data_IF_565222502553
#
_entry.id   IF_565222502553
#
_cell.length_a   1.000
_cell.length_b   1.000
_cell.length_c   1.000
_cell.angle_alpha   90.00
_cell.angle_beta   90.00
_cell.angle_gamma   90.00
#
_symmetry.space_group_name_H-M   'P 1'
#
loop_
_entity.id
_entity.type
_entity.pdbx_description
1 polymer ?
#
# COMPACT_ATOMS: atom_id res chain seq x y z
N UNK A 1 19.44 20.66 4.36
CA UNK A 1 19.15 20.94 5.63
C UNK A 1 17.88 19.53 6.23
N UNK A 2 17.99 18.60 5.18
CA UNK A 2 17.25 17.70 5.67
C UNK A 2 18.54 16.38 5.40
N UNK A 3 19.67 16.49 5.32
CA UNK A 3 20.71 16.04 5.93
C UNK A 3 21.08 14.24 6.73
N UNK A 4 19.55 14.71 8.10
CA UNK A 4 19.22 13.95 9.12
C UNK A 4 18.36 13.30 9.43
N UNK A 5 17.68 12.21 9.92
CA UNK A 5 16.85 11.88 10.67
C UNK A 5 17.01 12.00 12.05
N UNK A 6 15.94 12.76 12.37
CA UNK A 6 16.02 13.03 13.82
C UNK A 6 15.36 12.28 14.83
N UNK A 7 15.76 12.20 16.02
CA UNK A 7 14.93 11.94 17.12
C UNK A 7 13.49 12.78 17.21
N UNK A 8 12.68 12.10 18.16
CA UNK A 8 11.20 13.26 18.22
C UNK A 8 11.92 14.27 18.75
N UNK A 9 12.53 14.58 19.51
CA UNK A 9 12.87 16.20 19.98
C UNK A 9 13.87 16.76 19.25
N UNK A 10 14.42 16.10 18.18
CA UNK A 10 15.72 16.48 18.09
C UNK A 10 14.53 17.92 16.72
N UNK A 11 13.48 16.36 16.70
CA UNK A 11 12.56 16.56 14.93
C UNK A 11 11.41 18.43 15.56
N UNK A 12 11.01 17.86 16.80
CA UNK A 12 10.34 19.16 17.42
C UNK A 12 11.52 20.77 17.68
N UNK A 13 12.29 20.41 17.96
CA UNK A 13 13.32 21.71 17.70
C UNK A 13 13.66 22.38 16.73
N UNK A 14 14.04 21.31 15.64
CA UNK A 14 14.30 22.12 14.81
C UNK A 14 13.23 22.40 13.56
N UNK A 15 11.97 22.25 14.33
CA UNK A 15 10.33 22.36 14.00
C UNK A 15 9.71 23.73 14.38
N UNK A 16 10.54 23.96 16.01
CA UNK A 16 10.30 25.37 16.31
C UNK A 16 10.98 26.37 15.93
N UNK A 17 11.60 26.47 15.27
CA UNK A 17 12.50 27.21 14.21
C UNK A 17 11.95 27.61 12.54
N UNK A 18 10.87 26.61 12.05
CA UNK A 18 10.49 26.48 11.05
C UNK A 18 9.47 27.46 11.00
N UNK A 19 8.72 27.94 9.40
CA UNK A 19 7.58 28.58 9.33
C UNK A 19 6.80 27.97 7.67
N UNK A 20 6.05 27.54 8.01
CA UNK A 20 5.31 26.99 7.01
C UNK A 20 3.87 27.96 6.59
N UNK A 21 4.04 28.17 5.48
CA UNK A 21 2.77 28.93 4.75
C UNK A 21 1.32 28.66 4.09
N UNK A 22 1.65 26.54 4.45
CA UNK A 22 0.42 26.04 4.27
C UNK A 22 1.01 24.98 5.26
N UNK A 23 -0.15 23.84 5.45
CA UNK A 23 -0.14 22.41 6.40
C UNK A 23 0.77 21.69 5.49
N UNK A 24 2.12 21.49 6.16
CA UNK A 24 3.02 20.37 6.05
C UNK A 24 1.93 19.13 5.66
N UNK A 25 2.81 18.31 4.50
CA UNK A 25 2.20 16.36 4.66
C UNK A 25 3.38 15.74 5.80
N UNK A 26 2.66 14.93 6.28
CA UNK A 26 3.20 14.30 7.55
C UNK A 26 3.18 12.68 6.97
N UNK A 27 4.23 12.60 6.13
CA UNK A 27 4.59 11.33 5.32
C UNK A 27 4.94 10.12 5.90
N UNK A 28 4.06 8.94 7.11
CA UNK A 28 4.41 7.80 7.69
C UNK A 28 5.10 6.30 6.84
N UNK A 29 5.79 6.08 7.23
CA UNK A 29 6.16 4.60 6.53
C UNK A 29 7.38 5.67 5.50
N UNK A 30 8.12 6.21 5.50
CA UNK A 30 9.45 6.90 4.50
C UNK A 30 9.98 5.89 3.94
N UNK A 31 9.64 5.19 3.17
CA UNK A 31 10.63 4.16 2.03
C UNK A 31 10.06 4.24 1.26
N UNK A 32 10.11 2.94 0.25
CA UNK A 32 9.36 3.87 -1.38
C UNK A 32 8.26 4.37 -1.56
N UNK A 33 7.05 4.00 -0.47
CA UNK A 33 5.57 4.37 -0.94
C UNK A 33 6.02 6.26 -0.53
N UNK A 34 6.72 6.30 0.68
CA UNK A 34 6.39 7.30 1.07
C UNK A 34 7.12 8.32 0.46
N UNK A 35 8.39 7.95 -0.33
CA UNK A 35 9.45 8.53 -1.00
C UNK A 35 8.21 8.77 -2.52
N UNK A 36 7.54 8.23 -2.81
CA UNK A 36 6.22 8.44 -3.87
C UNK A 36 5.85 9.66 -3.84
N UNK A 37 4.36 9.68 -2.14
CA UNK A 37 3.89 10.22 -2.48
C UNK A 37 4.50 11.85 -1.69
N UNK A 38 6.05 11.93 -0.87
CA UNK A 38 6.74 12.62 -0.86
C UNK A 38 7.11 13.92 -2.17
N UNK A 39 7.84 12.96 -3.06
CA UNK A 39 8.07 14.00 -4.53
C UNK A 39 6.69 14.15 -5.23
N UNK A 40 5.36 13.47 -5.13
CA UNK A 40 4.46 14.33 -5.80
C UNK A 40 3.86 15.60 -4.80
N UNK A 41 4.27 15.30 -3.72
CA UNK A 41 3.47 16.85 -3.12
C UNK A 41 4.25 18.15 -2.99
N UNK A 42 5.77 17.48 -2.89
CA UNK A 42 6.87 18.53 -3.46
C UNK A 42 6.96 19.32 -4.63
N UNK A 43 6.30 18.52 -5.45
CA UNK A 43 6.48 19.16 -7.23
C UNK A 43 5.23 19.98 -7.17
N UNK A 44 4.22 20.39 -6.22
CA UNK A 44 3.81 21.29 -6.05
C UNK A 44 3.63 22.44 -4.56
N UNK A 45 5.09 22.11 -4.23
CA UNK A 45 5.24 23.25 -2.94
C UNK A 45 4.98 22.81 -1.52
N UNK A 46 3.80 21.57 -1.27
CA UNK A 46 3.84 21.37 -0.05
C UNK A 46 4.80 20.60 0.55
N UNK A 47 5.35 21.29 1.58
CA UNK A 47 6.13 21.23 3.14
C UNK A 47 5.84 19.51 2.97
N UNK A 48 6.84 18.77 3.17
CA UNK A 48 6.64 17.41 3.67
C UNK A 48 7.76 17.38 5.32
N UNK A 49 7.15 16.46 5.95
CA UNK A 49 8.11 16.19 7.15
C UNK A 49 7.86 13.99 7.01
N UNK A 50 8.90 13.81 7.09
CA UNK A 50 9.11 12.05 6.63
C UNK A 50 9.11 11.89 7.99
N UNK A 51 8.29 10.79 8.78
CA UNK A 51 8.12 10.33 9.84
C UNK A 51 8.08 8.74 9.59
N UNK A 52 9.20 8.16 10.66
CA UNK A 52 9.81 6.44 10.49
C UNK A 52 9.67 6.58 12.13
N UNK A 53 10.18 4.96 12.06
CA UNK A 53 10.14 4.38 13.50
C UNK A 53 11.60 4.42 13.27
N UNK A 54 12.13 4.72 14.60
CA UNK A 54 13.84 4.33 15.03
C UNK A 54 14.80 3.20 14.85
N UNK A 55 15.43 3.17 14.24
CA UNK A 55 16.08 1.34 14.04
C UNK A 55 16.98 1.70 14.94
N UNK A 56 16.86 1.05 16.27
CA UNK A 56 17.21 1.18 17.42
C UNK A 56 16.86 1.87 19.23
N UNK A 57 17.77 1.76 19.71
CA UNK A 57 17.27 2.59 21.18
C UNK A 57 17.21 4.15 21.27
N UNK A 58 16.96 4.50 19.61
CA UNK A 58 16.45 5.96 19.74
C UNK A 58 17.28 7.08 19.93
N UNK A 59 18.94 7.17 20.23
CA UNK A 59 19.60 8.30 20.73
C UNK A 59 20.25 8.31 19.40
N UNK A 60 20.68 9.51 19.50
CA UNK A 60 21.37 10.21 18.44
C UNK A 60 22.93 9.68 18.32
N UNK A 61 22.94 9.63 16.73
CA UNK A 61 22.21 9.67 15.41
C UNK A 61 21.73 8.84 15.51
N UNK A 62 20.06 9.00 15.17
CA UNK A 62 18.90 8.28 14.74
C UNK A 62 19.32 6.97 13.96
N UNK A 63 19.30 5.40 13.76
CA UNK A 63 19.51 4.93 12.37
C UNK A 63 17.95 4.40 11.83
N UNK A 64 17.66 4.90 10.17
CA UNK A 64 16.05 4.23 9.73
C UNK A 64 16.49 3.54 8.66
N UNK A 65 15.55 3.23 7.98
CA UNK A 65 15.44 2.05 6.71
C UNK A 65 15.11 3.25 5.87
N UNK A 66 14.19 4.49 6.04
CA UNK A 66 13.43 4.74 5.10
C UNK A 66 14.15 5.49 3.98
N UNK A 67 13.53 5.38 2.92
CA UNK A 67 14.16 5.81 1.64
C UNK A 67 14.23 7.76 1.13
N UNK A 68 12.97 8.01 1.53
CA UNK A 68 12.82 9.02 1.25
C UNK A 68 13.39 9.97 2.14
N UNK A 69 13.70 10.32 3.40
CA UNK A 69 14.52 11.33 4.25
C UNK A 69 15.33 11.54 3.55
N UNK A 70 16.90 11.01 2.52
CA UNK A 70 17.58 11.64 1.94
C UNK A 70 17.18 12.56 0.77
N UNK A 71 15.74 12.27 0.39
CA UNK A 71 15.12 13.02 -1.06
C UNK A 71 15.24 14.51 -0.57
N UNK A 72 15.54 15.50 -1.83
CA UNK A 72 15.04 16.73 -1.92
C UNK A 72 13.68 17.18 -1.46
N UNK A 73 12.87 16.44 -1.88
CA UNK A 73 11.55 16.50 -1.67
C UNK A 73 11.18 16.79 -0.44
N UNK A 74 11.96 16.20 0.96
CA UNK A 74 11.79 16.01 2.32
C UNK A 74 12.68 17.42 3.32
N UNK A 75 11.93 18.29 3.62
CA UNK A 75 12.15 19.10 4.47
C UNK A 75 12.49 18.59 6.01
N UNK A 76 12.12 18.38 6.35
CA UNK A 76 12.36 17.95 7.95
C UNK A 76 12.09 15.91 7.78
N UNK A 77 12.47 15.38 8.92
CA UNK A 77 12.48 13.97 8.77
C UNK A 77 12.97 13.63 10.12
N UNK A 78 12.15 12.68 10.78
CA UNK A 78 12.78 12.05 12.24
C UNK A 78 11.83 10.90 12.81
N UNK A 79 12.28 10.47 13.72
CA UNK A 79 11.32 9.35 14.61
C UNK A 79 10.42 9.76 15.33
N UNK A 80 9.10 8.87 14.99
CA UNK A 80 8.07 8.76 16.07
C UNK A 80 8.10 7.13 16.41
N UNK A 81 7.37 7.14 18.15
CA UNK A 81 7.01 6.09 18.43
C UNK A 81 6.25 4.90 17.18
N UNK A 82 6.64 4.19 17.13
CA UNK A 82 5.93 2.95 16.48
C UNK A 82 4.31 2.58 16.61
N UNK A 83 3.47 2.80 15.86
CA UNK A 83 1.77 2.65 16.67
C UNK A 83 1.48 1.29 16.50
N UNK A 84 2.32 0.55 16.76
CA UNK A 84 2.01 -0.86 16.88
C UNK A 84 2.51 -1.40 18.01
N UNK A 85 3.41 -0.68 18.74
CA UNK A 85 4.08 -0.80 19.75
C UNK A 85 3.40 0.13 20.78
N UNK A 86 2.70 1.18 20.54
CA UNK A 86 2.25 1.99 21.41
C UNK A 86 1.70 3.16 20.66
N UNK A 87 0.22 2.56 20.22
CA UNK A 87 -0.37 4.15 20.06
C UNK A 87 -0.53 5.20 20.37
N UNK A 88 -0.70 5.20 21.69
CA UNK A 88 -1.17 6.71 22.64
C UNK A 88 0.49 7.48 22.47
N UNK A 89 1.66 6.71 22.63
CA UNK A 89 2.94 7.59 22.40
C UNK A 89 3.44 8.19 20.99
N UNK A 90 2.82 7.25 19.82
CA UNK A 90 2.59 7.68 18.17
C UNK A 90 1.60 9.03 18.20
N UNK A 91 0.69 8.91 19.26
CA UNK A 91 -0.50 10.37 19.10
C UNK A 91 0.45 11.22 19.83
N UNK A 92 1.13 11.29 20.97
CA UNK A 92 1.82 12.04 21.48
C UNK A 92 2.83 12.50 20.48
N UNK A 93 3.34 12.10 20.48
CA UNK A 93 4.68 12.33 19.54
C UNK A 93 4.13 13.30 18.01
N UNK A 94 3.47 12.83 17.36
CA UNK A 94 2.28 13.37 16.73
C UNK A 94 2.21 14.97 16.78
N UNK A 95 1.31 14.80 17.93
CA UNK A 95 0.76 16.49 18.56
C UNK A 95 1.75 17.08 18.62
N UNK A 96 2.66 16.89 19.34
CA UNK A 96 4.25 17.42 19.54
C UNK A 96 4.74 17.96 19.09
N UNK A 97 4.80 17.28 17.18
CA UNK A 97 5.41 17.88 16.15
C UNK A 97 4.76 18.72 15.40
N UNK A 98 3.34 18.08 15.49
CA UNK A 98 2.15 19.59 14.78
C UNK A 98 2.75 21.16 15.72
N UNK A 99 2.59 20.92 17.31
CA UNK A 99 2.09 21.56 17.52
C UNK A 99 3.68 22.44 17.85
N UNK A 100 4.91 21.67 17.04
CA UNK A 100 5.94 22.27 17.23
C UNK A 100 6.29 23.09 15.96
N UNK A 101 5.17 22.73 14.52
CA UNK A 101 5.20 22.94 13.42
C UNK A 101 4.46 24.81 13.17
N UNK A 102 3.61 24.70 14.38
CA UNK A 102 3.10 26.20 14.71
C UNK A 102 1.52 25.90 13.81
N UNK A 103 1.44 24.74 12.88
CA UNK A 103 0.16 24.92 11.91
C UNK A 103 -0.47 23.46 11.95
N UNK A 104 -1.72 22.87 11.40
CA UNK A 104 -2.48 22.01 11.25
C UNK A 104 -1.68 21.27 10.30
N UNK A 105 -1.60 19.84 10.37
CA UNK A 105 -0.71 19.08 9.30
C UNK A 105 -1.54 18.02 8.75
N UNK A 106 -1.36 17.69 6.90
CA UNK A 106 -1.97 16.45 6.65
C UNK A 106 -1.19 15.16 6.58
N UNK A 107 -1.58 14.10 7.02
CA UNK A 107 -1.67 12.51 7.52
C UNK A 107 -1.38 11.66 5.80
N UNK A 108 -0.46 11.26 5.89
CA UNK A 108 -0.36 10.09 4.89
C UNK A 108 0.07 9.10 5.68
N UNK A 109 0.07 8.16 6.14
CA UNK A 109 0.11 6.59 6.34
C UNK A 109 0.32 5.89 5.33
N UNK A 110 1.72 5.51 4.85
CA UNK A 110 2.34 5.03 3.41
C UNK A 110 2.52 2.99 3.68
N UNK A 111 1.63 2.79 4.58
CA UNK A 111 1.27 1.29 5.09
C UNK A 111 0.13 1.09 5.82
N UNK A 112 -0.58 0.22 6.05
CA UNK A 112 -1.72 -0.29 6.84
C UNK A 112 -1.80 0.25 8.17
N UNK A 113 -0.69 -0.05 8.72
CA UNK A 113 -0.66 0.18 10.25
C UNK A 113 -0.26 1.45 10.83
N UNK A 114 0.34 2.71 9.93
CA UNK A 114 0.03 3.93 10.11
C UNK A 114 -1.29 4.81 9.26
N UNK A 115 -1.51 4.14 8.19
CA UNK A 115 -2.97 5.01 8.17
C UNK A 115 -3.83 4.37 8.87
N UNK A 116 -3.78 3.43 9.62
CA UNK A 116 -4.85 3.03 10.44
C UNK A 116 -4.18 3.33 12.33
N UNK A 117 -2.96 3.65 12.59
CA UNK A 117 -2.92 4.55 13.56
C UNK A 117 -3.52 5.99 13.50
N UNK A 118 -3.47 6.51 12.08
CA UNK A 118 -3.65 7.94 12.36
C UNK A 118 -5.67 8.08 12.65
N UNK A 119 -6.23 7.05 11.68
CA UNK A 119 -7.37 7.21 11.74
C UNK A 119 -8.04 6.94 13.39
N UNK A 120 -7.37 5.73 14.26
CA UNK A 120 -7.48 5.26 15.48
C UNK A 120 -7.25 6.31 16.52
N UNK A 121 -5.59 6.61 16.43
CA UNK A 121 -5.16 7.48 17.30
C UNK A 121 -5.73 9.17 16.94
N UNK A 122 -6.40 9.17 16.23
CA UNK A 122 -7.29 10.61 16.34
C UNK A 122 -5.72 11.93 16.75
N UNK A 123 -4.42 11.97 16.42
CA UNK A 123 -4.19 13.21 16.85
C UNK A 123 -4.80 14.52 16.66
N UNK A 124 -4.88 15.36 17.68
CA UNK A 124 -5.05 16.96 17.25
C UNK A 124 -4.08 17.83 16.14
N UNK A 125 -4.30 18.27 15.82
CA UNK A 125 -4.47 19.25 14.74
C UNK A 125 -3.79 18.88 13.45
N UNK A 126 -4.08 16.98 13.11
CA UNK A 126 -3.98 16.13 11.96
C UNK A 126 -5.17 16.55 10.91
N UNK A 127 -4.72 16.53 9.76
CA UNK A 127 -6.43 16.35 8.79
C UNK A 127 -5.97 15.03 8.27
N UNK A 128 -7.19 14.23 8.12
CA UNK A 128 -6.85 12.92 7.21
C UNK A 128 -7.94 12.92 6.12
N UNK A 129 -7.17 13.14 4.89
CA UNK A 129 -7.96 12.69 3.74
C UNK A 129 -8.67 11.89 3.15
N UNK A 130 -8.83 11.09 4.50
CA UNK A 130 -9.68 9.65 3.76
C UNK A 130 -10.42 9.60 4.86
N UNK A 131 -11.11 8.21 4.97
CA UNK A 131 -12.42 7.71 6.07
C UNK A 131 -12.23 7.71 7.30
N UNK A 132 -12.73 7.65 7.59
CA UNK A 132 -12.25 7.18 9.75
C UNK A 132 -11.93 5.62 9.13
N UNK A 133 -12.17 5.35 10.81
CA UNK A 133 -11.55 3.74 11.02
C UNK A 133 -12.97 2.73 10.69
N UNK A 134 -14.09 3.30 11.13
CA UNK A 134 -15.24 2.20 11.02
C UNK A 134 -15.45 1.96 9.85
N UNK A 135 -15.01 3.07 8.57
CA UNK A 135 -15.27 3.21 6.99
C UNK A 135 -14.23 1.84 6.46
N UNK A 136 -13.09 2.48 6.76
CA UNK A 136 -12.02 1.02 6.75
C UNK A 136 -11.67 0.00 6.81
N UNK A 137 -12.35 -0.11 8.27
CA UNK A 137 -12.49 -1.50 8.45
C UNK A 137 -13.26 -1.95 7.82
N UNK A 138 -14.24 -1.36 7.18
CA UNK A 138 -15.64 -2.27 6.53
C UNK A 138 -14.88 -2.78 5.67
N UNK A 139 -14.12 -1.84 4.29
CA UNK A 139 -12.72 -2.39 2.96
C UNK A 139 -12.24 -3.52 3.60
N UNK A 140 -11.61 -3.10 4.45
CA UNK A 140 -10.38 -4.07 4.34
C UNK A 140 -10.90 -5.70 4.85
N UNK A 141 -11.85 -5.72 5.27
CA UNK A 141 -12.26 -7.09 6.14
C UNK A 141 -12.85 -7.58 4.91
N UNK A 142 -12.41 -8.47 4.50
CA UNK A 142 -12.66 -9.47 3.38
C UNK A 142 -13.74 -10.55 3.29
N UNK A 143 -14.36 -10.61 4.68
CA UNK A 143 -16.02 -11.19 4.49
C UNK A 143 -16.98 -10.13 4.06
N UNK A 144 -16.73 -8.99 4.61
CA UNK A 144 -17.94 -7.67 4.51
C UNK A 144 -17.48 -7.63 2.69
N UNK A 145 -16.10 -7.15 1.83
CA UNK A 145 -16.10 -7.15 0.80
C UNK A 145 -16.43 -8.28 0.24
N UNK A 146 -16.37 -9.48 0.65
CA UNK A 146 -16.90 -10.11 -0.32
C UNK A 146 -18.17 -10.46 -0.63
N UNK A 147 -19.24 -9.69 0.63
CA UNK A 147 -20.76 -10.05 0.15
C UNK A 147 -20.88 -8.63 -0.60
N UNK A 148 -20.53 -7.86 -0.20
CA UNK A 148 -20.56 -6.28 -1.16
C UNK A 148 -20.29 -6.80 -2.21
N UNK A 149 -19.32 -7.91 -2.78
CA UNK A 149 -19.62 -8.00 -3.97
C UNK A 149 -19.94 -9.16 -4.93
N UNK A 150 -20.82 -9.78 -4.10
CA UNK A 150 -22.09 -10.93 -4.60
C UNK A 150 -23.08 -9.76 -4.36
N UNK A 151 -23.29 -9.42 -3.52
CA UNK A 151 -24.45 -7.99 -4.03
C UNK A 151 -24.64 -7.19 -4.91
N UNK A 152 -23.19 -6.89 -5.41
CA UNK A 152 -22.91 -6.20 -6.70
C UNK A 152 -22.89 -7.09 -8.13
N UNK A 153 -22.94 -8.30 -7.77
CA UNK A 153 -22.58 -9.36 -9.41
C UNK A 153 -21.06 -8.89 -9.50
N UNK A 154 -20.08 -8.60 -8.61
CA UNK A 154 -18.66 -8.41 -8.85
C UNK A 154 -18.30 -9.75 -8.92
N UNK A 155 -16.77 -9.95 -9.79
CA UNK A 155 -16.58 -11.54 -9.63
C UNK A 155 -15.58 -11.70 -8.48
N UNK A 156 -14.87 -12.56 -8.00
CA UNK A 156 -14.32 -12.72 -6.52
C UNK A 156 -14.05 -14.16 -6.59
N UNK A 157 -12.78 -14.74 -6.01
CA UNK A 157 -12.24 -16.06 -5.33
C UNK A 157 -13.48 -16.76 -4.54
N UNK A 158 -14.11 -17.49 -5.25
CA UNK A 158 -15.08 -18.70 -4.35
C UNK A 158 -14.48 -18.96 -2.69
N UNK A 159 -15.80 -18.27 -1.90
CA UNK A 159 -14.93 -17.83 -0.56
C UNK A 159 -15.84 -18.73 0.30
N UNK A 160 -15.76 -19.48 1.19
CA UNK A 160 -16.82 -20.08 2.49
C UNK A 160 -16.48 -19.68 3.69
N UNK A 161 -17.24 -19.13 4.93
CA UNK A 161 -17.11 -19.23 5.94
C UNK A 161 -16.98 -20.15 6.52
N UNK A 162 -16.47 -19.98 7.75
CA UNK A 162 -16.30 -21.56 8.83
C UNK A 162 -16.38 -21.04 10.28
N UNK A 163 -17.25 -20.36 9.99
CA UNK A 163 -18.26 -19.92 11.65
C UNK A 163 -18.76 -18.60 11.22
N UNK A 164 -19.70 -18.19 12.64
CA UNK A 164 -21.03 -17.41 12.59
C UNK A 164 -22.04 -17.52 11.76
N UNK A 165 -22.82 -17.42 12.59
CA UNK A 165 -24.22 -17.45 12.40
C UNK A 165 -24.69 -16.47 11.20
N UNK A 166 -25.83 -16.75 10.99
CA UNK A 166 -26.51 -16.37 9.59
C UNK A 166 -26.74 -14.63 9.51
N UNK A 167 -26.72 -14.03 10.60
CA UNK A 167 -26.69 -12.63 11.22
C UNK A 167 -25.45 -12.31 12.03
N UNK A 168 -24.85 -11.34 10.72
CA UNK A 168 -23.28 -11.04 10.88
C UNK A 168 -23.05 -10.42 11.98
N UNK A 169 -23.42 -10.63 13.06
CA UNK A 169 -22.57 -9.71 14.29
C UNK A 169 -21.00 -10.19 14.75
N UNK A 170 -19.97 -9.41 14.67
CA UNK A 170 -18.72 -8.95 14.39
C UNK A 170 -18.32 -9.80 15.74
N UNK A 171 -19.09 -9.66 16.87
CA UNK A 171 -18.51 -10.06 17.58
C UNK A 171 -18.70 -11.58 18.27
N UNK A 172 -19.29 -12.12 18.13
CA UNK A 172 -19.09 -13.91 18.14
C UNK A 172 -17.80 -14.43 17.72
N UNK A 173 -16.87 -14.63 18.09
CA UNK A 173 -15.83 -15.71 18.25
C UNK A 173 -15.63 -17.07 18.45
N UNK A 174 -17.15 -17.62 18.48
CA UNK A 174 -17.51 -18.84 19.21
C UNK A 174 -17.94 -19.72 17.58
N UNK A 175 -17.11 -20.53 17.84
CA UNK A 175 -16.82 -21.80 17.25
C UNK A 175 -16.88 -21.75 15.59
N UNK A 176 -15.77 -22.79 14.76
CA UNK A 176 -16.06 -23.31 13.58
C UNK A 176 -17.30 -24.08 13.98
N UNK A 177 -17.78 -24.34 12.71
CA UNK A 177 -19.12 -24.44 12.54
C UNK A 177 -18.48 -25.89 11.73
N UNK A 178 -18.69 -27.39 12.18
CA UNK A 178 -18.13 -28.71 11.57
C UNK A 178 -19.30 -28.35 10.05
N UNK A 179 -20.37 -28.72 10.23
CA UNK A 179 -21.03 -28.25 8.84
C UNK A 179 -20.45 -27.94 7.79
N UNK A 180 -20.09 -26.31 8.42
CA UNK A 180 -19.71 -25.40 7.40
C UNK A 180 -18.25 -25.60 6.61
N UNK A 181 -17.30 -26.25 7.76
CA UNK A 181 -16.22 -26.38 7.40
C UNK A 181 -16.25 -27.99 6.06
N UNK A 182 -17.12 -28.99 6.57
CA UNK A 182 -17.41 -29.77 5.86
C UNK A 182 -17.94 -29.14 4.46
N UNK A 183 -19.11 -28.17 4.52
CA UNK A 183 -19.20 -27.86 2.80
C UNK A 183 -18.52 -27.01 1.88
N UNK A 184 -17.53 -26.80 3.12
CA UNK A 184 -16.37 -26.19 2.08
C UNK A 184 -15.58 -26.67 1.71
N UNK A 185 -14.85 -27.81 2.53
CA UNK A 185 -14.21 -28.67 1.66
C UNK A 185 -14.40 -29.23 0.62
N UNK A 186 -16.18 -29.90 0.46
CA UNK A 186 -16.81 -30.11 -0.29
C UNK A 186 -16.82 -29.24 -1.87
N UNK A 187 -17.56 -28.00 -1.54
CA UNK A 187 -17.30 -27.17 -2.30
C UNK A 187 -15.96 -26.61 -3.55
N UNK A 188 -15.22 -26.69 -2.38
CA UNK A 188 -13.81 -26.06 -3.19
C UNK A 188 -12.90 -27.15 -3.46
N UNK A 189 -13.27 -28.30 -2.88
CA UNK A 189 -12.14 -29.33 -3.56
C UNK A 189 -10.59 -29.15 -2.90
N UNK A 190 -9.73 -30.03 -2.87
CA UNK A 190 -8.02 -30.09 -2.55
C UNK A 190 -7.31 -29.62 -3.98
N UNK A 191 -6.72 -28.83 -3.78
CA UNK A 191 -5.75 -27.87 -2.63
C UNK A 191 -6.42 -26.45 -3.12
N UNK A 192 -6.84 -26.30 -1.53
CA UNK A 192 -7.51 -24.91 -1.37
C UNK A 192 -6.89 -23.83 0.16
N UNK A 193 -7.32 -22.76 -0.38
CA UNK A 193 -6.49 -21.85 0.52
C UNK A 193 -7.32 -21.43 1.54
N UNK A 194 -6.45 -21.09 2.59
CA UNK A 194 -7.32 -20.56 4.16
C UNK A 194 -6.41 -19.50 4.51
N UNK A 195 -7.16 -18.76 4.71
CA UNK A 195 -7.03 -16.89 4.57
C UNK A 195 -7.30 -16.16 5.90
N UNK A 196 -6.87 -15.60 6.62
CA UNK A 196 -8.04 -14.46 7.75
C UNK A 196 -8.69 -13.79 7.11
N UNK A 197 -9.81 -13.07 7.81
CA UNK A 197 -10.62 -12.26 7.71
C UNK A 197 -10.12 -11.28 7.74
N UNK A 198 -8.97 -10.63 8.70
CA UNK A 198 -8.33 -9.43 8.64
C UNK A 198 -6.59 -10.37 8.19
N UNK A 199 -5.79 -9.40 7.47
CA UNK A 199 -4.55 -9.99 7.05
C UNK A 199 -3.48 -9.97 8.26
N UNK A 200 -3.33 -8.84 8.89
CA UNK A 200 -2.64 -9.07 10.42
C UNK A 200 -2.43 -10.08 11.31
N UNK A 201 -3.86 -10.08 12.17
CA UNK A 201 -3.93 -11.06 13.22
C UNK A 201 -3.29 -12.22 12.71
N UNK A 202 -3.47 -13.13 11.77
CA UNK A 202 -2.55 -14.73 10.67
C UNK A 202 -1.40 -14.45 10.77
N UNK A 203 -0.84 -13.38 10.12
CA UNK A 203 0.73 -12.75 10.06
C UNK A 203 1.55 -13.30 11.35
N UNK A 204 1.23 -12.35 12.06
CA UNK A 204 1.24 -12.60 13.29
C UNK A 204 1.53 -14.34 14.21
N UNK A 205 0.50 -14.91 13.73
CA UNK A 205 0.32 -16.07 14.66
C UNK A 205 0.88 -17.39 14.13
N UNK A 206 0.90 -16.90 12.56
CA UNK A 206 1.16 -17.91 11.51
C UNK A 206 2.32 -17.15 10.11
N UNK A 207 2.95 -16.55 10.27
CA UNK A 207 4.22 -16.01 9.52
C UNK A 207 3.77 -15.64 8.31
N UNK A 208 2.49 -15.94 7.88
CA UNK A 208 2.10 -15.93 6.17
C UNK A 208 0.72 -15.32 6.63
N UNK A 209 -0.09 -14.61 5.59
CA UNK A 209 -0.67 -13.89 5.24
C UNK A 209 -2.34 -15.52 4.43
N UNK A 210 -1.59 -16.15 4.01
CA UNK A 210 -1.86 -17.61 3.54
C UNK A 210 -1.65 -18.51 3.71
N UNK A 211 -2.41 -19.58 3.92
CA UNK A 211 -2.00 -21.56 3.45
C UNK A 211 -2.68 -22.31 2.29
N UNK A 212 -1.90 -22.75 1.70
CA UNK A 212 -2.41 -24.02 0.87
C UNK A 212 -2.56 -24.95 1.50
N UNK A 213 -3.57 -26.08 1.80
CA UNK A 213 -3.89 -26.99 2.17
C UNK A 213 -4.24 -28.13 1.35
N UNK A 214 -3.27 -29.31 1.38
CA UNK A 214 -3.63 -30.35 0.08
C UNK A 214 -4.47 -31.17 0.36
N UNK A 215 -5.27 -31.43 1.40
CA UNK A 215 -6.09 -32.02 2.11
C UNK A 215 -6.93 -32.08 3.53
N UNK A 216 -7.81 -32.87 3.79
CA UNK A 216 -8.98 -32.62 4.81
C UNK A 216 -8.43 -32.05 5.86
N UNK A 217 -6.89 -33.20 6.31
CA UNK A 217 -6.28 -33.06 7.38
C UNK A 217 -5.75 -31.63 7.71
N UNK A 218 -4.81 -31.53 6.85
CA UNK A 218 -4.16 -30.25 6.89
C UNK A 218 -5.11 -29.13 7.42
N UNK A 219 -6.48 -28.85 6.25
CA UNK A 219 -7.24 -28.27 6.70
C UNK A 219 -8.00 -28.17 7.95
N UNK A 220 -8.49 -29.09 8.57
CA UNK A 220 -8.56 -29.60 9.88
C UNK A 220 -7.79 -28.46 10.44
N UNK A 221 -6.78 -29.11 10.58
CA UNK A 221 -5.71 -28.87 11.52
C UNK A 221 -5.39 -27.31 11.14
N UNK A 222 -5.12 -26.46 10.32
CA UNK A 222 -4.49 -24.78 10.03
C UNK A 222 -5.76 -24.21 10.54
N UNK A 223 -7.29 -24.47 10.28
CA UNK A 223 -8.67 -23.95 11.22
C UNK A 223 -8.77 -24.15 12.52
N UNK A 224 -8.33 -25.40 13.11
CA UNK A 224 -8.53 -25.45 14.40
C UNK A 224 -7.19 -24.90 14.97
N UNK A 225 -5.63 -24.65 14.86
CA UNK A 225 -4.92 -23.71 14.74
C UNK A 225 -5.47 -22.60 14.95
N UNK A 226 -5.89 -22.05 14.00
CA UNK A 226 -6.81 -20.11 13.79
C UNK A 226 -7.66 -20.20 15.29
N UNK A 227 -8.37 -20.95 14.95
CA UNK A 227 -9.49 -20.94 16.36
C UNK A 227 -8.70 -20.77 17.75
N UNK A 228 -7.50 -21.87 17.64
CA UNK A 228 -6.62 -21.68 18.83
C UNK A 228 -5.99 -20.40 19.72
N UNK A 229 -5.96 -19.69 18.25
CA UNK A 229 -4.94 -18.23 18.54
C UNK A 229 -6.56 -17.10 18.42
N UNK A 230 -7.62 -16.66 18.44
CA UNK A 230 -8.55 -16.81 18.08
C UNK A 230 -8.65 -15.72 16.64
N UNK A 231 -8.64 -16.27 15.90
CA UNK A 231 -8.10 -15.40 14.48
C UNK A 231 -9.29 -16.12 13.52
N UNK A 232 -10.02 -15.40 12.94
CA UNK A 232 -11.39 -15.22 12.03
C UNK A 232 -10.42 -15.95 10.88
N UNK A 233 -11.32 -17.19 10.36
CA UNK A 233 -10.65 -17.97 9.04
C UNK A 233 -11.75 -18.00 7.67
N UNK A 234 -11.41 -18.05 6.90
CA UNK A 234 -12.06 -18.63 5.57
C UNK A 234 -11.21 -19.29 4.66
N UNK A 235 -11.92 -20.43 4.07
CA UNK A 235 -11.70 -21.17 2.93
C UNK A 235 -12.09 -20.63 1.91
N UNK A 236 -11.17 -20.81 0.75
CA UNK A 236 -11.25 -19.68 -0.80
C UNK A 236 -10.77 -21.09 -1.84
N UNK A 237 -11.54 -21.34 -2.69
CA UNK A 237 -10.87 -21.90 -4.13
C UNK A 237 -9.14 -21.39 -4.28
N UNK A 238 -8.94 -21.95 -4.51
CA UNK A 238 -7.25 -21.70 -5.00
C UNK A 238 -7.41 -21.26 -6.46
N UNK A 239 -7.22 -19.86 -6.75
CA UNK A 239 -6.70 -19.34 -8.16
C UNK A 239 -5.74 -19.53 -9.05
N UNK A 240 -6.12 -20.46 -10.05
CA UNK A 240 -4.63 -20.13 -11.07
C UNK A 240 -4.57 -19.27 -11.82
N UNK A 241 -3.52 -17.65 -11.05
CA UNK A 241 -3.64 -16.81 -11.44
C UNK A 241 -2.94 -16.59 -12.28
N UNK A 242 -3.14 -16.06 -13.91
CA UNK A 242 -2.38 -15.74 -15.01
C UNK A 242 -1.42 -14.54 -14.64
N UNK A 243 0.02 -15.33 -14.41
CA UNK A 243 1.12 -14.47 -14.06
C UNK A 243 1.47 -12.99 -15.14
N UNK A 244 1.33 -11.94 -14.49
CA UNK A 244 0.97 -11.12 -15.31
C UNK A 244 -0.06 -10.41 -16.09
N UNK A 245 -1.18 -10.85 -15.80
CA UNK A 245 -2.51 -10.49 -16.45
C UNK A 245 -2.81 -9.90 -15.28
N UNK A 246 -2.76 -9.55 -13.95
CA UNK A 246 -2.92 -8.72 -12.70
C UNK A 246 -2.95 -7.15 -13.04
N UNK A 247 -4.53 -6.96 -12.29
CA UNK A 247 -4.89 -5.73 -12.24
C UNK A 247 -5.68 -4.77 -11.40
N UNK A 248 -4.58 -3.59 -11.13
CA UNK A 248 -5.69 -2.55 -10.08
C UNK A 248 -5.76 -0.92 -10.49
N UNK A 249 -7.03 -1.08 -10.06
CA UNK A 249 -7.40 0.34 -10.19
C UNK A 249 -6.78 0.93 -8.82
N UNK A 250 -5.78 2.27 -9.29
CA UNK A 250 -5.36 3.41 -8.55
C UNK A 250 -6.95 4.14 -8.61
N UNK A 251 -6.85 4.66 -7.59
CA UNK A 251 -7.63 5.54 -7.46
C UNK A 251 -7.85 6.79 -6.25
N UNK A 252 -8.33 7.96 -5.84
CA UNK A 252 -8.80 8.56 -5.07
C UNK A 252 -9.71 9.07 -5.13
N UNK A 253 -10.73 8.70 -4.22
CA UNK A 253 -12.45 8.92 -3.92
C UNK A 253 -12.30 10.48 -3.13
N UNK A 254 -12.53 11.13 -3.35
CA UNK A 254 -13.05 12.89 -2.84
C UNK A 254 -14.80 12.64 -1.89
N UNK A 255 -14.24 13.30 -1.21
CA UNK A 255 -15.75 13.49 -0.16
C UNK A 255 -16.96 13.72 -1.05
N UNK A 256 -16.97 14.15 -2.25
CA UNK A 256 -18.30 13.92 -2.93
C UNK A 256 -18.45 12.96 -3.98
N UNK A 257 -17.78 11.73 -3.49
CA UNK A 257 -18.47 10.53 -4.32
C UNK A 257 -17.32 10.20 -5.35
N UNK A 258 -17.61 9.22 -5.84
CA UNK A 258 -16.79 7.92 -7.01
C UNK A 258 -17.14 8.87 -8.31
N UNK A 259 -18.38 9.58 -8.60
CA UNK A 259 -18.16 10.52 -9.49
C UNK A 259 -17.34 11.46 -10.10
N UNK A 260 -16.53 12.10 -8.79
CA UNK A 260 -15.44 13.10 -8.80
C UNK A 260 -14.09 12.21 -8.82
N UNK A 261 -14.19 11.50 -8.52
CA UNK A 261 -12.81 10.26 -8.47
C UNK A 261 -11.95 10.49 -10.02
N UNK A 262 -10.69 10.18 -9.16
CA UNK A 262 -9.35 9.87 -10.10
C UNK A 262 -9.16 8.79 -10.28
N UNK A 263 -8.68 8.25 -11.21
CA UNK A 263 -8.67 6.69 -11.64
C UNK A 263 -7.61 6.14 -12.65
N UNK A 264 -6.74 5.56 -12.64
CA UNK A 264 -6.06 4.84 -13.56
C UNK A 264 -6.40 3.18 -13.29
N UNK A 265 -6.29 2.17 -13.99
CA UNK A 265 -5.69 1.09 -14.19
C UNK A 265 -4.36 0.63 -14.41
N UNK A 266 -3.94 -0.50 -13.53
CA UNK A 266 -2.80 -0.45 -14.04
C UNK A 266 -2.23 -2.07 -14.02
N UNK A 267 -1.53 -2.33 -14.83
CA UNK A 267 -1.08 -3.92 -14.99
C UNK A 267 0.43 -4.34 -13.95
N UNK A 268 -0.09 -4.70 -13.13
CA UNK A 268 1.28 -5.37 -12.24
C UNK A 268 1.89 -6.61 -13.40
N UNK A 269 2.55 -5.96 -15.03
CA UNK A 269 3.00 -6.64 -15.26
C UNK A 269 4.34 -7.37 -15.04
N UNK A 270 5.05 -7.40 -13.96
CA UNK A 270 5.99 -7.69 -13.26
C UNK A 270 6.41 -7.84 -12.08
N UNK A 271 6.25 -9.21 -11.30
CA UNK A 271 6.25 -8.84 -9.70
C UNK A 271 8.19 -9.57 -9.52
N UNK A 272 8.44 -9.49 -7.76
CA UNK A 272 9.50 -9.73 -7.57
C UNK A 272 9.86 -10.35 -5.95
N UNK A 273 9.98 -11.00 -5.69
CA UNK A 273 10.21 -12.66 -6.21
C UNK A 273 8.83 -13.16 -7.48
N UNK A 274 8.83 -13.35 -8.88
CA UNK A 274 7.77 -13.83 -9.75
C UNK A 274 6.68 -14.35 -9.54
N UNK A 275 6.86 -15.67 -8.12
CA UNK A 275 5.60 -16.25 -7.74
C UNK A 275 4.82 -15.60 -6.36
N UNK A 276 5.34 -14.48 -5.49
CA UNK A 276 4.81 -14.06 -4.74
C UNK A 276 5.51 -13.02 -4.20
N UNK A 277 6.36 -12.10 -5.25
CA UNK A 277 6.42 -10.94 -4.92
C UNK A 277 5.25 -9.83 -5.15
N UNK A 278 6.28 -8.76 -4.91
CA UNK A 278 5.46 -7.31 -5.24
C UNK A 278 6.08 -6.72 -6.17
N UNK A 279 4.95 -5.82 -6.69
CA UNK A 279 4.92 -5.35 -8.11
C UNK A 279 6.54 -4.47 -8.66
N UNK A 280 6.92 -4.90 -9.22
CA UNK A 280 8.05 -4.17 -10.31
C UNK A 280 8.48 -3.72 -11.37
N UNK A 281 7.31 -4.11 -12.36
CA UNK A 281 7.37 -3.18 -13.44
C UNK A 281 5.42 -3.15 -13.80
N UNK A 282 5.02 -1.83 -13.83
CA UNK A 282 4.07 -1.52 -13.92
C UNK A 282 3.05 -0.41 -15.07
N UNK A 283 2.33 -1.32 -15.97
CA UNK A 283 2.11 0.33 -16.59
C UNK A 283 0.37 0.20 -16.78
N UNK A 284 0.45 1.46 -17.51
CA UNK A 284 -1.31 1.54 -17.30
C UNK A 284 -2.03 1.02 -18.53
N UNK A 285 -3.22 0.78 -18.36
CA UNK A 285 -4.19 -0.17 -18.80
C UNK A 285 -5.32 0.19 -19.33
N UNK A 286 -6.16 -0.02 -19.90
CA UNK A 286 -7.79 0.34 -20.86
C UNK A 286 -8.48 -0.82 -19.93
N UNK A 287 -8.97 -0.69 -19.09
CA UNK A 287 -9.61 -1.90 -18.38
C UNK A 287 -10.62 -1.26 -17.81
N UNK A 288 -12.01 -0.88 -18.39
CA UNK A 288 -13.11 0.13 -17.88
C UNK A 288 -14.11 -0.50 -17.02
N UNK A 289 -14.06 -2.09 -16.99
CA UNK A 289 -14.90 -3.12 -16.52
C UNK A 289 -13.96 -2.94 -14.90
N UNK A 290 -12.63 -2.98 -15.18
CA UNK A 290 -12.17 -2.96 -13.85
C UNK A 290 -12.37 -1.63 -12.60
N UNK A 291 -12.54 -0.33 -13.69
CA UNK A 291 -12.44 0.60 -12.66
C UNK A 291 -13.77 0.94 -12.95
N UNK A 292 -15.10 0.27 -13.12
CA UNK A 292 -16.41 0.35 -12.65
C UNK A 292 -16.75 -0.50 -12.07
N UNK A 293 -16.06 -1.51 -11.74
CA UNK A 293 -16.09 -2.46 -10.69
C UNK A 293 -15.48 -2.13 -9.13
N UNK A 294 -14.45 -1.72 -9.04
CA UNK A 294 -14.04 -1.55 -8.00
C UNK A 294 -14.19 0.22 -7.39
N UNK A 295 -14.71 1.20 -8.02
CA UNK A 295 -15.68 2.70 -7.63
C UNK A 295 -16.88 1.75 -7.04
N UNK A 296 -17.39 0.82 -8.07
CA UNK A 296 -18.59 0.87 -7.25
C UNK A 296 -18.85 0.38 -5.92
N UNK A 297 -17.46 -0.71 -5.24
CA UNK A 297 -17.15 -1.16 -4.36
C UNK A 297 -16.93 -0.28 -3.21
N UNK A 298 -15.92 0.69 -3.61
CA UNK A 298 -16.20 1.92 -3.28
C UNK A 298 -16.70 3.08 -2.80
N UNK A 299 -18.21 3.15 -3.52
CA UNK A 299 -19.28 3.39 -3.06
C UNK A 299 -20.34 3.20 -2.37
N UNK A 300 -20.10 1.46 -2.57
CA UNK A 300 -21.01 0.97 -1.35
C UNK A 300 -20.37 1.07 -0.08
N UNK A 301 -19.18 1.15 0.12
CA UNK A 301 -18.75 1.12 1.34
C UNK A 301 -18.65 2.57 1.37
N UNK A 302 -19.19 3.51 1.00
CA UNK A 302 -19.38 5.08 1.67
C UNK A 302 -17.80 5.70 1.73
N UNK A 303 -16.78 4.48 0.84
CA UNK A 303 -15.35 5.42 1.28
C UNK A 303 -14.85 6.44 0.34
N UNK A 304 -14.45 7.41 0.91
CA UNK A 304 -13.47 8.50 0.24
C UNK A 304 -11.52 8.11 0.83
N UNK A 305 -10.74 8.40 -0.19
CA UNK A 305 -9.84 8.70 0.23
C UNK A 305 -8.67 7.46 -1.29
N UNK A 306 -7.56 7.40 -0.60
CA UNK A 306 -6.53 7.13 -1.79
C UNK A 306 -6.50 5.60 -2.11
N UNK A 307 -6.96 4.80 -2.74
CA UNK A 307 -7.37 3.20 -2.18
C UNK A 307 -6.43 2.73 -3.97
N UNK A 308 -5.84 1.58 -3.47
CA UNK A 308 -5.29 0.42 -4.95
C UNK A 308 -6.62 -1.30 -4.55
N UNK A 309 -7.17 -1.30 -5.82
CA UNK A 309 -8.50 -2.04 -5.76
C UNK A 309 -7.75 -3.34 -6.43
N UNK A 310 -7.13 -4.45 -6.19
CA UNK A 310 -6.47 -5.29 -6.93
C UNK A 310 -7.44 -6.66 -7.29
N UNK A 311 -7.39 -6.83 -8.55
CA UNK A 311 -7.51 -8.15 -9.22
C UNK A 311 -6.87 -9.22 -10.19
N UNK A 312 -6.96 -10.22 -9.56
CA UNK A 312 -6.60 -11.51 -10.24
C UNK A 312 -7.05 -11.58 -11.82
N UNK A 313 -6.58 -12.31 -12.60
CA UNK A 313 -6.75 -12.54 -13.53
C UNK A 313 -7.09 -14.27 -13.12
N UNK A 314 -8.36 -14.68 -13.76
CA UNK A 314 -8.76 -16.04 -13.39
C UNK A 314 -8.45 -16.90 -14.88
N UNK A 315 -7.72 -17.72 -15.33
CA UNK A 315 -7.90 -18.28 -16.54
C UNK A 315 -8.82 -19.12 -16.87
N UNK A 316 -9.14 -19.72 -15.95
CA UNK A 316 -10.26 -21.39 -16.09
C UNK A 316 -11.77 -20.21 -16.51
N UNK A 317 -11.71 -18.80 -15.55
CA UNK A 317 -13.28 -18.29 -15.71
C UNK A 317 -12.89 -17.25 -17.18
N UNK A 318 -11.95 -17.11 -17.63
CA UNK A 318 -11.97 -15.85 -18.19
C UNK A 318 -11.96 -14.70 -17.81
N UNK A 319 -12.04 -14.55 -16.67
CA UNK A 319 -12.55 -12.86 -15.54
C UNK A 319 -11.49 -12.71 -14.61
N UNK A 320 -11.76 -11.27 -14.22
CA UNK A 320 -10.59 -10.43 -13.31
C UNK A 320 -11.85 -10.93 -12.70
N UNK A 321 -11.13 -11.33 -11.24
CA UNK A 321 -11.64 -11.45 -9.48
C UNK A 321 -11.38 -10.16 -8.78
N UNK A 322 -11.83 -9.69 -8.27
CA UNK A 322 -11.25 -8.98 -6.95
C UNK A 322 -11.03 -9.63 -6.21
N UNK A 323 -9.18 -9.29 -5.46
CA UNK A 323 -9.19 -9.79 -4.40
C UNK A 323 -9.01 -9.40 -3.30
N UNK A 324 -8.40 -7.69 -3.36
CA UNK A 324 -8.45 -6.85 -2.24
C UNK A 324 -9.05 -5.85 -2.28
N UNK A 325 -8.72 -4.73 -1.38
CA UNK A 325 -8.86 -3.48 -1.51
C UNK A 325 -8.13 -2.54 -0.69
N UNK A 326 -6.78 -2.04 -0.76
CA UNK A 326 -6.23 -1.17 -0.05
C UNK A 326 -6.37 0.23 0.24
N UNK A 327 -6.67 0.59 1.64
CA UNK A 327 -7.26 2.13 1.87
C UNK A 327 -6.31 3.52 1.93
N UNK A 328 -4.72 2.87 1.22
CA UNK A 328 -4.17 3.96 1.51
C UNK A 328 -2.76 4.01 0.12
N UNK A 329 -2.05 4.95 0.40
CA UNK A 329 -0.73 4.63 -0.70
C UNK A 329 0.07 3.22 -0.74
N UNK A 330 0.42 3.31 -2.29
CA UNK A 330 1.03 1.72 -2.10
C UNK A 330 2.30 1.92 -2.59
N UNK A 331 2.92 1.07 -3.32
CA UNK A 331 4.62 1.17 -3.82
C UNK A 331 4.83 1.61 -5.17
N UNK A 332 3.76 1.65 -5.87
CA UNK A 332 3.42 2.58 -7.18
C UNK A 332 2.96 3.80 -7.29
N UNK A 333 2.48 4.21 -5.78
CA UNK A 333 2.10 5.47 -6.25
C UNK A 333 2.50 6.49 -7.10
N UNK A 334 3.73 6.77 -7.72
CA UNK A 334 3.97 7.41 -8.67
C UNK A 334 3.70 7.05 -10.32
N UNK A 335 2.90 5.76 -10.46
CA UNK A 335 3.01 5.49 -11.79
C UNK A 335 1.30 6.49 -12.14
N UNK A 336 0.42 6.88 -10.99
CA UNK A 336 -0.81 7.81 -11.39
C UNK A 336 -0.49 8.95 -11.27
N UNK A 337 0.77 9.29 -10.64
CA UNK A 337 0.90 10.97 -10.61
C UNK A 337 1.80 11.08 -12.49
N UNK A 338 2.70 10.24 -13.01
CA UNK A 338 3.10 10.38 -14.37
C UNK A 338 1.80 10.17 -15.06
N UNK A 339 0.95 9.50 -15.45
CA UNK A 339 -0.20 9.49 -16.30
C UNK A 339 -0.94 10.57 -15.96
N UNK A 340 -0.57 12.01 -15.32
CA UNK A 340 -1.44 13.01 -15.39
C UNK A 340 -2.50 12.68 -13.83
N UNK A 341 -2.48 11.67 -12.92
CA UNK A 341 -3.64 11.52 -11.93
C UNK A 341 -3.03 12.14 -10.65
N UNK A 342 -2.14 12.67 -9.53
CA UNK A 342 -1.63 13.42 -8.97
C UNK A 342 -2.75 13.01 -7.61
N UNK A 343 -2.89 11.53 -7.36
CA UNK A 343 -3.74 11.12 -6.17
C UNK A 343 -3.03 11.75 -4.67
N UNK A 344 -2.13 11.31 -4.63
CA UNK A 344 -1.87 12.54 -3.67
C UNK A 344 -1.75 14.07 -2.93
N UNK A 345 -1.72 14.94 -4.16
CA UNK A 345 -1.77 15.71 -4.44
C UNK A 345 -3.41 16.92 -4.34
N UNK A 346 -4.21 15.26 -4.76
CA UNK A 346 -5.77 15.70 -4.72
C UNK A 346 -6.57 15.23 -3.29
N UNK A 347 -5.59 14.43 -2.74
CA UNK A 347 -5.86 14.18 -1.10
C UNK A 347 -5.73 15.32 -0.72
N UNK A 348 -4.62 15.96 -0.56
CA UNK A 348 -4.49 17.09 -0.24
C UNK A 348 -4.84 18.44 -0.13
N UNK A 349 -5.49 18.25 -1.32
CA UNK A 349 -6.06 19.58 -1.88
C UNK A 349 -7.66 19.37 -1.23
N UNK A 350 -8.40 18.04 -1.02
CA UNK A 350 -9.32 17.87 -0.22
C UNK A 350 -9.46 18.33 1.41
N UNK A 351 -8.58 18.20 1.70
CA UNK A 351 -8.53 18.86 3.26
C UNK A 351 -8.02 19.64 3.33
N UNK A 352 -7.58 21.16 2.17
CA UNK A 352 -6.90 22.35 2.76
C UNK A 352 -7.18 23.12 1.71
N UNK A 353 -6.67 24.67 1.57
CA UNK A 353 -6.81 25.60 0.47
C UNK A 353 -6.66 25.47 -0.54
N UNK A 354 -5.62 24.45 -0.93
CA UNK A 354 -4.97 24.13 -2.33
C UNK A 354 -6.00 23.55 -3.49
N UNK A 355 -5.71 24.66 -4.35
CA UNK A 355 -6.63 23.51 -5.94
C UNK A 355 -5.57 22.75 -6.53
N UNK A 356 -6.37 21.52 -7.04
CA UNK A 356 -5.86 20.41 -7.78
C UNK A 356 -6.88 19.95 -9.07
N UNK A 357 -6.30 19.99 -10.21
CA UNK A 357 -7.29 19.74 -11.46
C UNK A 357 -6.23 18.72 -12.17
N UNK A 358 -6.76 17.77 -12.47
CA UNK A 358 -5.97 16.75 -13.23
C UNK A 358 -6.25 16.76 -14.34
N UNK A 359 -4.78 16.29 -14.88
CA UNK A 359 -5.35 16.63 -16.11
C UNK A 359 -5.97 14.92 -16.79
N UNK A 360 -6.58 14.61 -17.35
CA UNK A 360 -6.88 13.70 -18.44
C UNK A 360 -5.79 12.94 -18.73
N UNK A 361 -5.84 11.57 -17.76
CA UNK A 361 -5.23 10.22 -18.60
C UNK A 361 -5.66 10.08 -19.95
N UNK A 362 -4.42 10.12 -20.39
CA UNK A 362 -4.98 10.07 -22.27
C UNK A 362 -4.57 8.40 -22.36
N UNK A 363 -6.18 7.49 -22.73
CA UNK A 363 -5.77 6.32 -23.06
C UNK A 363 -5.03 5.66 -24.02
N UNK A 364 -4.19 6.22 -24.34
CA UNK A 364 -3.78 5.82 -25.80
C UNK A 364 -2.18 6.18 -25.28
N UNK A 365 -1.71 6.46 -24.48
CA UNK A 365 -0.64 6.81 -24.25
C UNK A 365 0.19 6.03 -22.73
N UNK A 366 0.55 4.44 -22.89
CA UNK A 366 1.14 3.96 -21.71
C UNK A 366 2.18 4.07 -21.18
N UNK A 367 1.94 4.58 -19.79
CA UNK A 367 2.54 5.17 -19.14
C UNK A 367 3.19 4.12 -18.34
N UNK A 368 4.31 4.07 -17.57
CA UNK A 368 5.17 3.01 -17.15
C UNK A 368 5.74 3.16 -15.69
N UNK A 369 5.83 2.61 -15.06
CA UNK A 369 6.66 2.51 -13.62
C UNK A 369 7.46 1.39 -13.34
N UNK A 370 8.95 1.41 -13.08
CA UNK A 370 9.60 0.26 -12.86
C UNK A 370 10.38 0.29 -10.99
N UNK A 371 10.20 -0.57 -10.53
CA UNK A 371 11.56 -0.64 -9.50
C UNK A 371 12.79 -1.00 -9.86
N UNK A 372 13.51 -0.19 -10.05
CA UNK A 372 14.86 -0.71 -10.82
C UNK A 372 15.94 -1.98 -9.95
N UNK A 373 15.30 -1.30 -8.47
CA UNK A 373 16.29 -2.73 -8.17
C UNK A 373 15.77 -4.41 -8.06
N UNK A 374 14.39 -4.30 -8.07
CA UNK A 374 13.62 -5.63 -8.42
C UNK A 374 13.56 -6.18 -9.65
N UNK A 375 13.99 -5.07 -10.77
CA UNK A 375 14.04 -5.46 -11.72
C UNK A 375 15.14 -5.63 -12.94
N UNK A 376 16.08 -5.61 -11.95
CA UNK A 376 17.73 -5.68 -11.91
C UNK A 376 17.80 -6.67 -12.11
N UNK A 377 17.47 -7.51 -10.31
CA UNK A 377 17.71 -8.69 -9.42
C UNK A 377 17.31 -9.56 -10.53
N UNK A 378 15.72 -9.78 -11.22
CA UNK A 378 15.46 -10.55 -12.17
C UNK A 378 15.96 -10.94 -13.32
N UNK A 379 16.69 -9.53 -13.75
CA UNK A 379 17.41 -9.77 -15.37
C UNK A 379 19.06 -10.35 -15.21
N UNK A 380 19.16 -10.30 -13.72
CA UNK A 380 20.50 -10.79 -13.36
C UNK A 380 20.15 -12.25 -13.04
N UNK A 381 19.46 -12.80 -12.29
CA UNK A 381 19.11 -13.77 -11.70
C UNK A 381 19.16 -15.08 -12.32
N UNK A 382 19.38 -16.25 -11.89
CA UNK A 382 18.13 -17.83 -12.96
C UNK A 382 17.42 -17.49 -13.16
N UNK A 383 16.36 -17.07 -13.03
CA UNK A 383 14.99 -17.12 -13.08
C UNK A 383 14.50 -16.88 -14.66
N UNK A 384 13.88 -17.52 -15.17
CA UNK A 384 13.62 -17.44 -16.98
C UNK A 384 12.70 -16.12 -16.86
N UNK A 385 13.43 -15.14 -16.45
CA UNK A 385 12.84 -13.77 -17.10
C UNK A 385 13.43 -12.85 -18.61
N UNK A 386 12.31 -12.60 -19.25
CA UNK A 386 12.67 -11.71 -20.54
C UNK A 386 12.74 -10.40 -19.99
N UNK A 387 13.88 -9.59 -20.78
CA UNK A 387 13.44 -8.10 -20.38
C UNK A 387 11.91 -7.69 -21.18
N UNK A 388 11.45 -6.64 -20.60
CA UNK A 388 10.15 -6.01 -21.29
C UNK A 388 10.25 -4.47 -21.23
N UNK A 389 11.23 -4.51 -20.93
CA UNK A 389 11.97 -2.92 -21.12
C UNK A 389 12.63 -2.79 -22.43
N UNK A 390 12.40 -1.84 -23.63
CA UNK A 390 13.10 -1.75 -24.86
C UNK A 390 14.34 -1.19 -24.53
N UNK A 391 15.47 -1.20 -25.86
CA UNK A 391 16.53 -0.20 -25.51
C UNK A 391 16.14 1.00 -25.50
N UNK A 392 15.44 1.63 -25.83
CA UNK A 392 15.00 3.27 -25.91
C UNK A 392 14.22 3.56 -24.21
N UNK A 393 14.10 2.89 -23.82
CA UNK A 393 13.35 2.54 -21.93
C UNK A 393 14.82 2.68 -21.67
N UNK A 394 15.68 1.58 -21.80
CA UNK A 394 16.91 1.53 -21.24
C UNK A 394 17.79 2.88 -20.87
N UNK A 395 17.58 3.35 -22.84
CA UNK A 395 18.71 4.77 -22.83
C UNK A 395 18.09 5.86 -22.25
N UNK A 396 16.69 6.24 -21.80
CA UNK A 396 15.95 7.16 -21.15
C UNK A 396 16.28 7.29 -19.36
N UNK A 397 16.20 5.96 -19.29
CA UNK A 397 16.54 5.52 -17.50
C UNK A 397 18.23 5.62 -17.46
N UNK A 398 19.05 5.37 -18.30
CA UNK A 398 20.57 5.57 -17.94
C UNK A 398 20.63 7.48 -18.13
N UNK A 399 19.95 7.90 -19.10
CA UNK A 399 19.95 9.27 -19.42
C UNK A 399 19.91 10.06 -18.47
N UNK A 400 18.57 9.77 -17.39
CA UNK A 400 17.48 10.08 -17.15
C UNK A 400 16.33 11.61 -17.86
N UNK A 401 16.28 10.91 -18.93
CA UNK A 401 15.65 11.48 -20.23
C UNK A 401 14.38 11.38 -19.66
N UNK A 402 13.79 10.60 -18.93
CA UNK A 402 12.37 9.97 -18.22
C UNK A 402 11.72 10.81 -17.76
N UNK A 403 12.38 11.56 -16.48
CA UNK A 403 11.79 12.33 -15.87
C UNK A 403 11.15 13.47 -16.62
N UNK A 404 11.76 13.94 -18.44
CA UNK A 404 10.80 15.12 -18.97
C UNK A 404 10.16 14.29 -19.76
N UNK A 405 10.12 13.31 -19.92
CA UNK A 405 9.29 12.26 -21.43
C UNK A 405 7.65 11.94 -21.05
N UNK A 406 7.88 11.56 -19.20
CA UNK A 406 6.60 11.81 -19.29
C UNK A 406 5.67 10.24 -19.07
N UNK A 407 6.20 8.95 -20.01
CA UNK A 407 5.63 7.51 -20.66
C UNK A 407 6.05 7.07 -19.21
N UNK A 408 7.16 7.47 -18.52
CA UNK A 408 8.64 6.49 -17.71
C UNK A 408 8.59 7.23 -16.60
N UNK A 409 8.96 6.71 -15.39
CA UNK A 409 9.04 6.75 -13.95
C UNK A 409 9.22 5.91 -13.15
N UNK A 410 10.27 5.78 -12.06
CA UNK A 410 10.68 5.02 -11.33
C UNK A 410 10.16 4.89 -9.83
N UNK A 411 10.09 4.31 -8.89
CA UNK A 411 9.75 3.92 -7.20
C UNK A 411 10.84 4.98 -6.35
N UNK A 412 12.11 4.70 -6.99
CA UNK A 412 13.15 5.27 -6.38
C UNK A 412 14.19 6.14 -7.25
N UNK A 413 14.55 5.48 -8.31
CA UNK A 413 15.85 6.57 -8.76
C UNK A 413 15.68 7.68 -9.87
N UNK A 414 15.74 8.34 -9.27
CA UNK A 414 15.55 9.54 -10.26
C UNK A 414 16.80 10.41 -9.97
N UNK A 415 17.64 10.72 -11.42
CA UNK A 415 18.75 11.71 -11.14
C UNK A 415 18.79 12.88 -10.52
N UNK A 416 17.79 13.64 -10.88
CA UNK A 416 17.37 15.03 -10.21
C UNK A 416 17.19 14.78 -8.55
N UNK A 417 17.17 13.74 -7.77
CA UNK A 417 17.12 13.45 -6.59
C UNK A 417 17.89 12.45 -6.42
N UNK A 418 19.10 12.67 -6.03
CA UNK A 418 20.06 11.22 -6.10
C UNK A 418 19.75 10.60 -4.92
N UNK A 419 19.86 11.53 -3.58
CA UNK A 419 19.53 10.96 -2.42
C UNK A 419 19.04 9.98 -1.90
N UNK A 420 17.92 9.17 -2.15
CA UNK A 420 16.75 7.64 -2.15
C UNK A 420 17.60 6.78 -2.95
N UNK A 421 18.43 6.92 -4.32
CA UNK A 421 19.02 5.79 -4.97
C UNK A 421 20.89 5.84 -4.29
N UNK A 422 20.64 6.70 -3.52
CA UNK A 422 22.18 6.24 -2.84
C UNK A 422 22.16 5.62 -1.35
N UNK A 423 21.41 5.60 -1.16
CA UNK A 423 20.74 5.46 0.26
C UNK A 423 20.50 3.99 -0.09
N UNK A 424 19.78 3.52 -1.24
CA UNK A 424 19.21 1.98 -1.29
C UNK A 424 20.67 1.48 -1.54
N UNK A 425 21.83 1.99 -2.60
CA UNK A 425 22.97 1.02 -2.55
C UNK A 425 23.73 0.87 -1.67
N UNK A 426 23.53 1.46 -0.71
CA UNK A 426 24.43 1.59 0.48
C UNK A 426 23.58 0.80 1.62
N UNK A 427 22.07 0.69 1.23
CA UNK A 427 21.52 -0.51 1.90
C UNK A 427 21.72 -1.98 1.73
N UNK A 428 21.64 -2.07 0.47
CA UNK A 428 21.34 -3.38 -0.14
C UNK A 428 22.77 -3.80 -0.76
N UNK A 429 23.82 -3.31 -0.80
CA UNK A 429 25.19 -3.80 -1.38
C UNK A 429 26.23 -3.73 -0.23
N UNK A 430 25.98 -2.86 0.78
CA UNK A 430 26.75 -3.13 2.20
C UNK A 430 26.34 -4.76 2.63
N UNK A 431 27.14 -5.08 2.99
CA UNK A 431 27.21 -6.49 4.08
C UNK A 431 27.13 -5.94 5.15
N UNK A 432 25.87 -6.02 6.11
CA UNK A 432 25.63 -5.91 7.10
C UNK A 432 25.81 -7.89 7.48
N UNK A 433 27.05 -8.09 7.68
CA UNK A 433 27.94 -9.03 8.30
C UNK A 433 27.43 -10.52 7.14
N UNK A 434 27.92 -10.35 6.36
CA UNK A 434 28.80 -11.78 5.29
C UNK A 434 29.52 -12.75 6.44
N UNK A 435 28.40 -13.77 7.28
CA UNK A 435 29.11 -15.19 7.89
C UNK A 435 28.63 -15.72 7.04
N UNK A 436 30.04 -15.87 6.02
CA UNK A 436 30.43 -17.29 5.75
C UNK A 436 30.98 -18.43 6.36
N UNK A 437 29.42 -19.49 6.27
CA UNK A 437 29.61 -20.60 7.15
C UNK A 437 29.24 -21.61 5.84
N UNK A 438 29.72 -21.48 4.79
CA UNK A 438 29.21 -22.81 3.96
C UNK A 438 30.25 -22.70 2.75
#
# INVERSE_FOLDING_TARGET
MADRFRSTEGLIDALADASFDRPPALVSNAHVTGLGVARALDAHGVPVIALDRAAGDGTEPVTHDGLAPPSEAVDFAGAVTYPLEDLDGFREDVEAIVDAAGTEAVAFGCMDEWALAYAEADPDGVRLPYSGIDTIDDVLNKSRLYATCEDLGIPYPETHRLGGGADGDAGDTGGIDEDALDAAADALGFPLVVKPARKREFEEAFGTNVLTVADREEFEEVVAAAAAEGVEVMAQKRVDVATGRDHSLASYVPPSGVDDALAVVGNAAVRYPLQFGTSCLVETADEPAIEERALAVLDDAGYHGISEAEFVYDDEREEFLLLDVNTRPWKWISLPVAAGANLPMAAYASVTDAEYESSRVDPTETTRWVYLRDYLSLLAGDDAFWDLLSGDDWRRLVSGSFEREGTLTTGVYRPSDPGPAAKLFETEFIDREYYCSC
#
